data_IF_679439754726
#
_entry.id   IF_679439754726
#
_cell.length_a   1.000
_cell.length_b   1.000
_cell.length_c   1.000
_cell.angle_alpha   90.00
_cell.angle_beta   90.00
_cell.angle_gamma   90.00
#
_symmetry.space_group_name_H-M   'P 1'
#
loop_
_entity.id
_entity.type
_entity.pdbx_description
1 polymer ?
#
# COMPACT_ATOMS: atom_id res chain seq x y z
N UNK A 1 -13.99 42.41 5.73
CA UNK A 1 -13.00 41.40 6.53
C UNK A 1 -13.32 40.07 6.15
N UNK A 2 -14.88 39.45 6.73
CA UNK A 2 -15.13 37.84 6.53
C UNK A 2 -15.02 37.63 4.73
N UNK A 3 -15.78 38.59 3.77
CA UNK A 3 -15.05 38.26 2.29
C UNK A 3 -13.98 38.49 2.13
N UNK A 4 -13.05 39.24 2.69
CA UNK A 4 -11.35 39.19 1.90
C UNK A 4 -10.78 37.93 3.09
N UNK A 5 -11.02 37.47 3.86
CA UNK A 5 -10.98 35.87 4.72
C UNK A 5 -11.45 34.88 3.15
N UNK A 6 -12.20 35.22 2.91
CA UNK A 6 -12.85 34.36 1.76
C UNK A 6 -12.02 34.69 0.77
N UNK A 7 -11.54 35.88 0.34
CA UNK A 7 -10.25 35.29 -0.50
C UNK A 7 -8.41 35.31 -0.45
N UNK A 8 -8.76 35.06 0.74
CA UNK A 8 -7.46 35.15 0.92
C UNK A 8 -6.83 33.67 1.17
N UNK A 9 -8.14 32.44 1.28
CA UNK A 9 -7.64 31.09 1.13
C UNK A 9 -8.17 30.77 -0.10
N UNK A 10 -7.95 31.29 -1.43
CA UNK A 10 -8.25 31.28 -2.53
C UNK A 10 -6.66 31.26 -3.38
N UNK A 11 -5.77 31.88 -2.61
CA UNK A 11 -4.34 31.53 -3.31
C UNK A 11 -3.19 31.32 -2.47
N UNK A 12 -3.67 30.74 -1.58
CA UNK A 12 -2.32 29.75 -1.12
C UNK A 12 -2.59 28.01 -1.20
N UNK A 13 -1.89 27.75 -2.57
CA UNK A 13 -1.82 26.18 -2.73
C UNK A 13 -0.25 26.17 -1.59
N UNK A 14 0.48 25.58 -0.94
CA UNK A 14 1.36 25.45 -0.19
C UNK A 14 1.30 24.53 0.99
N UNK A 15 1.84 23.33 1.24
CA UNK A 15 2.23 22.75 2.14
C UNK A 15 2.42 23.39 3.53
N UNK A 16 1.93 23.47 4.45
CA UNK A 16 2.32 24.26 5.95
C UNK A 16 1.37 24.54 6.97
N UNK A 17 0.34 23.77 7.06
CA UNK A 17 -0.89 23.33 7.57
C UNK A 17 -0.69 23.03 9.17
N UNK A 18 0.10 22.82 9.58
CA UNK A 18 0.44 22.68 11.02
C UNK A 18 1.04 23.73 12.12
N UNK A 19 1.75 24.76 10.92
CA UNK A 19 2.41 25.84 11.72
C UNK A 19 1.72 27.17 11.69
N UNK A 20 0.59 27.25 10.93
CA UNK A 20 -0.29 28.35 10.42
C UNK A 20 -1.41 28.20 11.56
N UNK A 21 -1.91 27.18 11.61
CA UNK A 21 -3.13 27.62 12.53
C UNK A 21 -2.78 27.21 14.20
N UNK A 22 -1.98 26.93 14.99
CA UNK A 22 -1.49 27.44 16.35
C UNK A 22 -1.16 28.96 16.20
N UNK A 23 -0.72 29.72 15.44
CA UNK A 23 -0.64 30.86 14.96
C UNK A 23 -2.19 31.40 15.23
N UNK A 24 -2.95 30.96 14.56
CA UNK A 24 -4.35 31.07 14.19
C UNK A 24 -5.21 30.97 15.60
N UNK A 25 -4.85 30.13 16.28
CA UNK A 25 -5.17 29.97 17.77
C UNK A 25 -5.07 30.99 19.16
N UNK A 26 -3.97 31.79 19.08
CA UNK A 26 -2.65 32.67 19.76
C UNK A 26 -3.00 33.88 19.41
N UNK A 27 -3.46 33.89 17.79
CA UNK A 27 -3.79 35.20 17.16
C UNK A 27 -5.30 35.72 17.77
N UNK A 28 -6.21 34.70 17.68
CA UNK A 28 -7.15 34.93 18.36
C UNK A 28 -7.54 35.39 19.72
N UNK A 29 -7.18 34.84 20.62
CA UNK A 29 -6.38 34.84 22.28
C UNK A 29 -6.14 36.38 22.26
N UNK A 30 -5.38 36.48 21.48
CA UNK A 30 -4.57 38.14 21.49
C UNK A 30 -5.20 38.48 21.16
N UNK A 31 -6.27 38.65 20.10
CA UNK A 31 -7.12 39.76 19.29
C UNK A 31 -8.12 40.02 21.13
N UNK A 32 -8.76 38.37 21.49
CA UNK A 32 -9.47 38.28 23.01
C UNK A 32 -9.27 39.48 23.27
N UNK A 33 -7.87 39.50 23.84
CA UNK A 33 -7.47 40.46 25.18
C UNK A 33 -7.63 41.66 24.89
N UNK A 34 -6.79 42.09 23.22
CA UNK A 34 -6.69 43.36 22.95
C UNK A 34 -8.30 43.65 22.51
N UNK A 35 -9.38 43.12 22.25
CA UNK A 35 -10.79 44.08 22.65
C UNK A 35 -11.60 43.97 23.58
N UNK A 36 -11.09 43.36 25.19
CA UNK A 36 -11.70 43.29 26.19
C UNK A 36 -10.44 44.35 26.63
N UNK A 37 -9.49 44.88 26.46
CA UNK A 37 -8.68 46.19 26.70
C UNK A 37 -8.97 47.26 26.00
N UNK A 38 -9.19 46.91 25.08
CA UNK A 38 -9.85 48.56 23.94
C UNK A 38 -11.36 48.63 24.87
N UNK A 39 -12.03 48.01 25.13
CA UNK A 39 -13.62 48.23 25.41
C UNK A 39 -13.38 48.45 26.82
N UNK A 40 -12.47 48.18 27.90
CA UNK A 40 -12.44 49.17 28.81
C UNK A 40 -11.62 49.87 29.25
N UNK A 41 -10.53 50.91 28.08
CA UNK A 41 -10.15 51.75 27.92
C UNK A 41 -11.05 52.75 27.21
N UNK A 42 -11.64 52.61 26.73
CA UNK A 42 -13.38 53.12 25.88
C UNK A 42 -14.04 53.85 26.91
N UNK A 43 -14.39 53.12 28.24
CA UNK A 43 -14.86 53.22 28.94
C UNK A 43 -14.46 54.56 29.85
N UNK A 44 -12.53 54.57 29.83
CA UNK A 44 -12.23 55.49 30.24
C UNK A 44 -11.49 56.97 29.52
N UNK A 45 -11.95 56.55 28.52
CA UNK A 45 -11.74 57.62 27.13
C UNK A 45 -13.20 58.46 26.23
N UNK A 46 -14.27 57.62 27.11
CA UNK A 46 -15.76 58.52 26.12
C UNK A 46 -15.86 59.70 27.23
N UNK A 47 -15.95 61.02 26.64
CA UNK A 47 -15.92 62.09 26.98
C UNK A 47 -18.10 62.49 26.30
N UNK A 48 -18.91 62.38 27.12
CA UNK A 48 -20.09 62.88 27.07
C UNK A 48 -21.05 62.56 25.60
N UNK A 49 -20.75 61.74 24.60
CA UNK A 49 -21.03 61.74 23.35
C UNK A 49 -21.40 60.20 22.85
N UNK A 50 -21.13 59.37 23.68
CA UNK A 50 -21.00 58.50 22.90
C UNK A 50 -21.48 57.52 24.33
N UNK A 51 -22.08 56.27 24.07
CA UNK A 51 -22.47 55.54 25.06
C UNK A 51 -21.85 54.32 25.18
N UNK A 52 -20.73 54.54 26.03
CA UNK A 52 -19.55 53.98 26.52
C UNK A 52 -20.39 52.44 27.26
N UNK A 53 -22.00 52.16 27.40
CA UNK A 53 -22.50 51.21 28.27
C UNK A 53 -22.29 50.04 26.45
N UNK A 54 -22.99 50.50 25.45
CA UNK A 54 -22.98 50.12 24.31
C UNK A 54 -21.72 49.48 23.59
N UNK A 55 -20.44 50.38 23.78
CA UNK A 55 -19.55 49.87 23.02
C UNK A 55 -19.02 48.91 23.83
N UNK A 56 -18.92 48.56 25.05
CA UNK A 56 -18.59 47.66 26.09
C UNK A 56 -19.27 46.82 25.95
N UNK A 57 -20.62 46.57 25.31
CA UNK A 57 -21.23 45.46 25.57
C UNK A 57 -20.76 44.75 24.26
N UNK A 58 -20.77 45.49 23.14
CA UNK A 58 -20.08 45.25 21.80
C UNK A 58 -18.92 45.07 21.74
N UNK A 59 -17.59 44.98 23.21
CA UNK A 59 -16.57 44.67 22.93
C UNK A 59 -16.68 43.26 23.60
N UNK A 60 -17.43 43.08 24.46
CA UNK A 60 -17.84 42.20 25.31
C UNK A 60 -18.64 40.61 24.64
N UNK A 61 -19.37 41.49 23.98
CA UNK A 61 -20.62 40.34 22.86
C UNK A 61 -19.07 39.70 21.85
N UNK A 62 -18.27 40.47 21.44
CA UNK A 62 -17.62 39.90 20.81
C UNK A 62 -16.35 38.85 20.89
N UNK A 63 -15.99 39.71 22.76
CA UNK A 63 -14.91 38.93 22.97
C UNK A 63 -15.22 37.33 23.21
N UNK A 64 -16.50 37.66 23.51
CA UNK A 64 -17.20 36.05 24.11
C UNK A 64 -17.64 35.26 22.71
N UNK A 65 -17.71 35.34 21.49
CA UNK A 65 -18.01 35.08 20.05
C UNK A 65 -16.52 34.35 20.15
N UNK A 66 -15.10 35.17 20.29
CA UNK A 66 -14.18 34.54 20.06
C UNK A 66 -13.37 33.48 20.76
N UNK A 67 -14.03 33.81 22.13
CA UNK A 67 -13.94 32.78 23.45
C UNK A 67 -14.77 31.43 22.48
N UNK A 68 -15.66 31.65 22.63
CA UNK A 68 -16.33 30.54 21.99
C UNK A 68 -15.95 29.84 20.27
N UNK A 69 -15.46 30.41 19.65
CA UNK A 69 -14.87 29.95 18.32
C UNK A 69 -13.66 29.51 19.07
N UNK A 70 -12.69 29.88 20.03
CA UNK A 70 -11.22 29.44 20.27
C UNK A 70 -12.03 28.11 20.74
N UNK A 71 -13.13 27.89 21.65
CA UNK A 71 -13.30 26.65 22.53
C UNK A 71 -13.87 25.63 21.17
N UNK A 72 -14.98 25.87 20.62
CA UNK A 72 -14.97 24.89 19.30
C UNK A 72 -13.91 24.87 18.45
N UNK A 73 -13.36 25.55 18.27
CA UNK A 73 -11.46 24.55 17.78
C UNK A 73 -10.94 23.96 18.75
N UNK A 74 -10.43 23.98 19.83
CA UNK A 74 -9.76 22.90 20.80
C UNK A 74 -10.80 22.22 20.79
N UNK A 75 -12.18 21.71 20.84
CA UNK A 75 -13.35 20.67 21.29
C UNK A 75 -13.19 19.66 19.74
N UNK A 76 -13.02 20.57 18.26
CA UNK A 76 -12.64 19.94 17.13
C UNK A 76 -10.99 19.12 17.18
N UNK A 77 -10.18 19.89 17.98
CA UNK A 77 -9.12 19.48 18.12
C UNK A 77 -9.38 18.19 19.12
N UNK A 78 -9.97 18.00 20.18
CA UNK A 78 -10.45 16.90 21.23
C UNK A 78 -10.96 15.78 20.48
N UNK A 79 -12.04 15.86 19.82
CA UNK A 79 -12.89 15.08 18.43
C UNK A 79 -12.08 14.49 17.52
N UNK A 80 -11.21 15.03 16.88
CA UNK A 80 -10.21 14.46 16.33
C UNK A 80 -8.66 13.85 17.41
N UNK A 81 -9.04 13.85 18.05
CA UNK A 81 -8.37 13.30 19.18
C UNK A 81 -8.45 11.89 19.88
N UNK A 82 -9.04 11.04 19.28
CA UNK A 82 -8.94 9.50 19.70
C UNK A 82 -7.98 8.98 20.26
N UNK A 83 -7.11 10.03 21.39
CA UNK A 83 -6.06 9.75 21.94
C UNK A 83 -4.56 8.52 22.05
N UNK A 84 -3.32 8.96 23.10
CA UNK A 84 -2.99 10.36 23.68
C UNK A 84 -2.05 10.74 23.14
N UNK A 85 -1.36 11.83 23.11
CA UNK A 85 -0.32 12.46 23.81
C UNK A 85 -0.39 11.77 25.01
N UNK A 86 0.76 11.29 26.00
CA UNK A 86 0.97 10.69 26.87
C UNK A 86 0.53 12.02 27.98
N UNK A 87 -0.76 12.58 28.39
CA UNK A 87 -0.57 13.63 29.09
C UNK A 87 -0.10 13.21 30.36
N UNK A 88 0.34 12.27 31.01
CA UNK A 88 1.12 11.69 31.90
C UNK A 88 2.77 12.34 31.79
N UNK A 89 3.19 12.39 30.56
CA UNK A 89 4.64 12.47 30.36
C UNK A 89 4.80 14.13 30.16
N UNK A 90 3.51 14.70 29.89
CA UNK A 90 3.73 16.30 29.33
C UNK A 90 3.34 17.60 30.47
N UNK A 91 2.24 16.40 31.51
CA UNK A 91 1.60 17.03 32.67
C UNK A 91 3.21 17.85 33.57
N UNK A 92 3.19 19.27 33.38
CA UNK A 92 4.19 19.64 34.15
C UNK A 92 4.75 20.74 33.39
N UNK A 93 4.94 20.98 32.14
CA UNK A 93 5.88 21.32 31.06
C UNK A 93 4.67 22.33 30.50
N UNK A 94 5.01 23.51 30.59
CA UNK A 94 4.15 24.68 29.97
C UNK A 94 4.25 24.65 28.31
N UNK A 95 5.87 24.48 27.63
CA UNK A 95 6.06 24.20 26.38
C UNK A 95 6.88 22.96 26.55
N UNK A 96 7.01 21.79 25.93
CA UNK A 96 7.47 20.45 26.21
C UNK A 96 8.35 21.08 24.70
N UNK A 97 10.20 20.83 25.09
CA UNK A 97 10.62 20.89 23.84
C UNK A 97 10.43 20.15 22.09
N UNK A 98 10.29 20.63 21.08
CA UNK A 98 9.63 19.74 20.00
C UNK A 98 10.20 18.14 19.92
N UNK A 99 11.05 17.98 20.07
CA UNK A 99 11.70 16.60 20.10
C UNK A 99 10.93 15.54 21.13
N UNK A 100 10.53 15.87 22.60
CA UNK A 100 9.58 15.55 23.45
C UNK A 100 7.98 15.19 22.73
N UNK A 101 7.71 16.45 22.33
CA UNK A 101 6.40 16.47 21.54
C UNK A 101 6.16 14.93 20.35
N UNK A 102 7.72 15.24 19.97
CA UNK A 102 7.45 14.27 18.28
C UNK A 102 7.62 12.70 19.47
N UNK A 103 9.01 12.49 20.26
CA UNK A 103 8.58 11.36 20.82
C UNK A 103 7.53 10.86 21.36
N UNK A 104 6.89 11.57 21.75
CA UNK A 104 5.51 11.55 22.78
C UNK A 104 4.67 10.55 21.29
N UNK A 105 4.50 11.41 20.72
CA UNK A 105 3.96 11.06 19.14
C UNK A 105 4.09 9.91 19.20
N UNK A 106 5.27 9.52 18.40
CA UNK A 106 5.74 8.12 18.21
C UNK A 106 5.49 7.25 19.25
N UNK A 107 5.65 7.43 20.50
CA UNK A 107 5.27 6.33 21.27
C UNK A 107 3.44 6.02 21.37
N UNK A 108 2.72 7.08 21.13
CA UNK A 108 1.40 6.86 20.69
C UNK A 108 1.26 6.05 19.68
N UNK A 109 2.13 6.38 18.43
CA UNK A 109 1.91 5.91 16.97
C UNK A 109 2.14 4.30 17.11
N UNK A 110 3.19 4.04 18.14
CA UNK A 110 4.04 2.97 18.15
C UNK A 110 2.38 1.91 18.77
N UNK A 111 2.18 2.66 19.97
CA UNK A 111 1.16 1.65 20.63
C UNK A 111 0.06 1.47 20.32
N UNK A 112 -0.41 2.39 19.28
CA UNK A 112 -1.96 1.84 18.35
C UNK A 112 -1.54 1.10 17.29
N UNK A 113 0.07 0.91 16.80
CA UNK A 113 0.57 -0.21 15.63
C UNK A 113 -0.13 -1.63 16.84
N UNK A 114 0.92 -1.33 17.96
CA UNK A 114 0.74 -2.80 18.37
C UNK A 114 -1.01 -3.29 18.82
N UNK A 115 -1.74 -2.46 19.62
CA UNK A 115 -2.76 -2.57 19.16
C UNK A 115 -3.51 -2.79 17.87
N UNK A 116 -3.15 -2.24 16.88
CA UNK A 116 -3.57 -2.92 15.77
C UNK A 116 -3.67 -4.18 15.01
N UNK A 117 -2.10 -4.05 15.30
CA UNK A 117 -1.32 -5.81 14.61
C UNK A 117 -2.18 -6.93 15.43
N UNK A 118 -2.47 -6.74 17.07
CA UNK A 118 -2.98 -8.00 17.80
C UNK A 118 -4.27 -7.92 17.05
N UNK A 119 -5.22 -7.23 17.13
CA UNK A 119 -6.40 -7.46 16.74
C UNK A 119 -6.51 -7.95 14.83
N UNK A 120 -5.57 -7.53 14.29
CA UNK A 120 -5.43 -8.08 12.89
C UNK A 120 -4.90 -9.55 13.11
N UNK A 121 -3.78 -10.04 13.67
CA UNK A 121 -3.49 -11.59 14.00
C UNK A 121 -4.18 -12.46 14.32
N UNK A 122 -5.99 -11.65 15.29
CA UNK A 122 -7.08 -12.57 15.32
C UNK A 122 -7.86 -13.40 14.50
N UNK A 123 -7.53 -12.60 12.79
CA UNK A 123 -8.11 -12.92 11.26
C UNK A 123 -7.45 -14.08 10.92
N UNK A 124 -6.52 -14.16 11.42
CA UNK A 124 -5.55 -15.11 10.60
C UNK A 124 -5.42 -16.63 11.29
N UNK A 125 -6.21 -17.64 11.00
CA UNK A 125 -7.27 -18.37 11.58
C UNK A 125 -6.18 -20.03 11.22
N UNK A 126 -5.15 -19.93 9.96
CA UNK A 126 -4.77 -20.66 9.69
C UNK A 126 -3.32 -21.21 10.21
N UNK A 127 -2.39 -22.25 10.41
CA UNK A 127 -1.05 -21.54 11.34
C UNK A 127 -0.41 -21.83 10.22
N UNK A 128 0.52 -21.00 9.78
CA UNK A 128 1.78 -20.95 8.89
C UNK A 128 2.94 -21.41 9.03
N UNK A 129 3.83 -21.41 8.76
CA UNK A 129 5.37 -21.91 8.54
C UNK A 129 5.95 -21.09 9.64
N UNK A 130 7.25 -21.53 10.34
CA UNK A 130 7.61 -21.67 11.66
C UNK A 130 8.83 -20.63 10.83
N UNK A 131 9.56 -19.52 11.55
CA UNK A 131 10.42 -18.33 11.07
C UNK A 131 11.21 -18.56 12.52
N UNK A 132 12.27 -18.29 12.12
CA UNK A 132 13.04 -17.86 12.99
C UNK A 132 13.61 -16.70 12.45
N UNK A 133 13.59 -15.19 13.54
CA UNK A 133 13.72 -13.64 12.83
C UNK A 133 14.52 -13.00 13.99
N UNK A 134 15.51 -12.15 13.56
CA UNK A 134 16.03 -11.14 14.15
C UNK A 134 15.48 -10.00 14.20
N UNK A 135 15.65 -9.40 14.83
CA UNK A 135 14.82 -7.60 14.91
C UNK A 135 15.94 -7.26 15.32
N UNK A 136 16.63 -5.93 14.76
CA UNK A 136 17.45 -5.24 15.28
C UNK A 136 17.51 -3.95 14.84
N UNK A 137 17.11 -3.00 15.31
CA UNK A 137 16.92 -1.27 14.53
C UNK A 137 15.78 -1.34 13.75
N UNK A 138 14.42 -1.68 13.54
CA UNK A 138 13.42 -2.03 13.04
C UNK A 138 14.03 -3.20 11.55
N UNK A 139 15.47 -3.10 11.43
CA UNK A 139 15.35 -4.22 10.13
C UNK A 139 15.23 -6.00 10.70
N UNK A 140 14.36 -6.31 10.05
CA UNK A 140 14.31 -7.87 10.24
C UNK A 140 15.19 -8.67 9.19
N UNK A 141 15.57 -9.64 9.36
CA UNK A 141 16.08 -11.00 8.79
C UNK A 141 15.49 -11.95 9.68
N UNK A 142 14.98 -12.96 8.87
CA UNK A 142 14.33 -13.82 9.18
C UNK A 142 14.19 -14.92 8.17
N UNK A 143 14.34 -16.41 8.52
CA UNK A 143 14.84 -17.62 7.84
C UNK A 143 13.58 -18.65 8.34
N UNK A 144 12.73 -18.86 6.96
CA UNK A 144 11.58 -19.87 7.78
C UNK A 144 12.36 -21.20 7.98
N UNK A 145 11.10 -22.34 8.50
CA UNK A 145 12.00 -23.71 8.47
C UNK A 145 12.44 -24.85 7.03
N UNK A 146 11.27 -24.61 5.54
CA UNK A 146 12.04 -24.39 3.93
C UNK A 146 12.91 -23.91 3.53
N UNK A 147 13.80 -23.15 4.59
CA UNK A 147 14.68 -22.43 4.15
C UNK A 147 14.60 -21.13 3.07
N UNK A 148 13.44 -20.27 3.21
CA UNK A 148 12.90 -19.08 2.32
C UNK A 148 13.61 -17.80 3.37
N UNK A 149 14.46 -17.15 2.83
CA UNK A 149 14.73 -15.83 3.48
C UNK A 149 14.14 -14.41 2.77
N UNK A 150 13.39 -14.25 4.14
CA UNK A 150 12.81 -12.47 3.85
C UNK A 150 13.95 -11.34 4.55
N UNK A 151 14.21 -10.27 4.31
CA UNK A 151 14.63 -9.10 4.85
C UNK A 151 13.46 -8.47 4.67
N UNK A 152 13.61 -7.24 5.72
CA UNK A 152 12.51 -6.14 5.75
C UNK A 152 12.94 -5.34 6.72
N UNK A 153 11.78 -4.32 7.17
CA UNK A 153 11.89 -3.39 8.24
C UNK A 153 10.23 -3.57 8.44
N UNK A 154 10.46 -3.63 10.00
CA UNK A 154 9.03 -3.96 11.34
C UNK A 154 9.13 -2.68 12.28
N UNK A 155 8.36 -1.70 11.80
CA UNK A 155 8.99 -0.38 13.73
C UNK A 155 8.83 -0.89 14.57
N UNK A 156 8.22 -2.27 15.04
CA UNK A 156 8.09 -2.68 16.18
C UNK A 156 8.64 -4.46 15.88
N UNK A 157 8.38 -4.64 17.03
CA UNK A 157 8.86 -6.77 16.88
C UNK A 157 7.94 -7.38 16.63
N UNK A 158 6.80 -6.73 17.20
CA UNK A 158 5.78 -7.50 16.73
C UNK A 158 4.84 -7.53 15.52
N UNK A 159 5.56 -6.73 14.34
CA UNK A 159 5.02 -6.41 13.50
C UNK A 159 5.99 -7.42 12.33
N UNK A 160 6.58 -8.01 13.07
CA UNK A 160 7.33 -8.91 12.24
C UNK A 160 6.49 -10.33 11.81
N UNK A 161 5.34 -11.03 12.57
CA UNK A 161 4.54 -11.94 12.45
C UNK A 161 3.87 -11.18 11.02
N UNK A 162 3.22 -10.37 11.13
CA UNK A 162 2.63 -9.43 9.93
C UNK A 162 3.38 -9.34 8.63
N UNK A 163 4.77 -9.11 8.80
CA UNK A 163 5.88 -9.06 7.96
C UNK A 163 5.67 -9.85 6.54
N UNK A 164 5.80 -11.47 7.66
CA UNK A 164 6.14 -12.44 7.28
C UNK A 164 4.59 -12.66 6.11
N UNK A 165 3.42 -12.60 6.94
CA UNK A 165 2.37 -12.75 6.63
C UNK A 165 2.50 -13.31 4.97
N UNK A 166 2.60 -12.11 4.04
CA UNK A 166 3.07 -12.23 2.71
C UNK A 166 3.45 -13.34 1.76
N UNK A 167 4.20 -14.02 2.31
CA UNK A 167 5.27 -15.17 1.95
C UNK A 167 4.36 -16.36 2.85
N UNK A 168 3.62 -16.88 3.28
CA UNK A 168 2.90 -17.82 3.74
C UNK A 168 2.01 -18.02 2.17
N UNK A 169 1.80 -19.85 2.57
CA UNK A 169 0.70 -20.05 1.61
C UNK A 169 -0.31 -19.55 1.17
N UNK A 170 -1.19 -19.11 1.79
CA UNK A 170 -2.46 -18.18 1.77
C UNK A 170 -2.77 -16.76 2.66
N UNK A 171 -3.51 -15.85 2.60
CA UNK A 171 -3.53 -14.45 3.24
C UNK A 171 -4.09 -14.98 4.61
N UNK A 172 -4.93 -16.17 5.01
CA UNK A 172 -5.02 -16.89 6.23
C UNK A 172 -4.26 -17.42 7.16
N UNK A 173 -3.15 -17.67 6.54
CA UNK A 173 -1.82 -18.28 7.39
C UNK A 173 -1.02 -17.18 8.43
N UNK A 174 -0.82 -18.12 9.37
CA UNK A 174 -0.53 -16.71 10.61
C UNK A 174 0.70 -17.54 10.46
N UNK A 175 2.15 -16.58 9.78
CA UNK A 175 3.23 -17.11 10.52
C UNK A 175 3.58 -17.32 11.98
N UNK A 176 4.55 -17.78 12.34
CA UNK A 176 4.91 -18.32 13.85
C UNK A 176 6.40 -17.91 13.83
N UNK A 177 6.46 -16.68 14.20
CA UNK A 177 7.91 -16.20 14.05
C UNK A 177 8.32 -16.37 15.32
N UNK A 178 10.16 -17.06 16.08
CA UNK A 178 10.50 -16.78 17.23
C UNK A 178 11.13 -15.53 16.73
N UNK A 179 10.93 -14.76 17.25
CA UNK A 179 12.04 -12.89 16.94
C UNK A 179 12.72 -13.26 18.54
N UNK A 180 14.11 -12.85 17.74
CA UNK A 180 15.42 -12.45 18.53
C UNK A 180 15.54 -10.99 18.46
N UNK A 181 15.20 -10.10 19.89
CA UNK A 181 15.41 -8.53 19.90
C UNK A 181 16.71 -8.25 20.45
N UNK A 182 17.98 -7.61 19.24
CA UNK A 182 19.16 -7.24 19.49
C UNK A 182 19.21 -6.34 20.56
N UNK A 183 18.20 -5.17 19.43
CA UNK A 183 18.51 -3.39 20.31
C UNK A 183 17.41 -2.89 20.74
N UNK A 184 16.47 -2.55 21.50
CA UNK A 184 14.92 -1.74 21.63
C UNK A 184 15.04 -0.47 21.56
N UNK A 185 15.26 0.03 20.56
CA UNK A 185 15.19 1.21 20.44
C UNK A 185 14.30 1.42 19.41
N UNK A 186 12.62 2.25 20.21
CA UNK A 186 11.78 2.29 19.08
C UNK A 186 11.57 3.17 17.76
N UNK A 187 11.26 2.50 16.87
CA UNK A 187 11.88 3.07 15.62
C UNK A 187 10.69 3.93 15.21
N UNK A 188 11.38 4.79 13.83
CA UNK A 188 10.85 5.77 13.25
C UNK A 188 9.44 5.20 11.99
N UNK A 189 8.58 5.72 12.01
CA UNK A 189 8.02 5.41 10.53
C UNK A 189 9.17 5.22 8.92
N UNK A 190 9.16 4.36 8.53
CA UNK A 190 10.22 4.32 7.64
C UNK A 190 9.69 5.68 6.32
N UNK A 191 10.44 6.20 5.93
CA UNK A 191 10.30 7.82 5.33
C UNK A 191 10.79 7.60 4.13
N UNK A 192 12.37 6.89 4.25
CA UNK A 192 12.20 6.25 2.49
C UNK A 192 13.27 5.40 2.50
N UNK A 193 13.37 4.74 1.94
CA UNK A 193 14.69 3.42 0.37
C UNK A 193 15.76 2.63 1.84
N UNK A 194 15.26 2.53 2.91
CA UNK A 194 16.09 1.84 3.65
C UNK A 194 15.73 0.61 4.18
N UNK A 195 14.99 -0.38 3.22
CA UNK A 195 14.88 -1.46 3.71
C UNK A 195 15.96 -2.09 3.09
N UNK A 196 16.55 -3.04 3.81
CA UNK A 196 17.69 -3.88 3.48
C UNK A 196 16.84 -5.06 2.73
N UNK A 197 17.97 -4.82 1.33
CA UNK A 197 17.66 -5.24 0.11
C UNK A 197 17.72 -6.85 0.35
N UNK A 198 17.31 -7.31 -0.31
CA UNK A 198 17.77 -9.05 -0.34
C UNK A 198 19.32 -8.56 -0.70
N UNK A 199 20.71 -9.22 -0.48
CA UNK A 199 21.91 -9.31 -1.34
C UNK A 199 21.87 -9.98 -2.52
N UNK A 200 22.88 -9.75 -2.97
CA UNK A 200 23.08 -10.74 -4.16
C UNK A 200 23.45 -12.18 -3.79
N UNK A 201 23.98 -12.46 -2.83
CA UNK A 201 24.71 -13.45 -2.05
C UNK A 201 23.10 -14.09 -2.03
N UNK A 202 22.12 -13.75 -1.14
CA UNK A 202 20.90 -14.20 -0.67
C UNK A 202 20.04 -14.82 -2.34
N UNK A 203 19.76 -14.07 -3.10
CA UNK A 203 19.22 -14.01 -4.09
C UNK A 203 20.14 -15.32 -5.23
N UNK A 204 21.15 -15.55 -5.30
CA UNK A 204 22.00 -16.80 -5.56
C UNK A 204 21.82 -17.86 -4.87
N UNK A 205 21.79 -18.06 -3.42
CA UNK A 205 21.04 -18.97 -2.68
C UNK A 205 19.69 -19.72 -2.47
N UNK A 206 18.62 -18.60 -3.14
CA UNK A 206 17.37 -18.78 -3.13
C UNK A 206 16.56 -19.32 -4.93
N UNK A 207 17.48 -18.79 -5.62
CA UNK A 207 17.70 -19.19 -7.18
C UNK A 207 18.40 -20.65 -6.97
N UNK A 208 19.29 -20.93 -6.34
CA UNK A 208 19.85 -22.46 -6.50
C UNK A 208 18.83 -23.57 -5.41
N UNK A 209 18.37 -23.11 -4.31
CA UNK A 209 17.81 -23.60 -3.81
C UNK A 209 16.49 -24.55 -4.07
N UNK A 210 15.75 -24.15 -5.46
CA UNK A 210 14.71 -24.49 -5.80
C UNK A 210 14.74 -24.98 -7.36
N UNK A 211 15.78 -26.61 -7.32
CA UNK A 211 16.50 -27.14 -9.05
C UNK A 211 15.15 -27.25 -9.13
N UNK A 212 13.71 -27.65 -8.88
CA UNK A 212 12.76 -28.10 -9.57
C UNK A 212 12.28 -27.21 -10.58
N UNK A 213 11.98 -26.10 -10.13
CA UNK A 213 11.37 -25.12 -10.77
C UNK A 213 12.62 -24.50 -12.02
N UNK A 214 13.50 -24.29 -11.80
CA UNK A 214 14.94 -24.27 -12.63
C UNK A 214 14.91 -25.45 -14.00
N UNK A 215 14.43 -26.96 -13.19
CA UNK A 215 14.64 -27.78 -14.01
C UNK A 215 12.92 -27.60 -14.96
N UNK A 216 12.02 -27.28 -14.74
CA UNK A 216 10.75 -26.97 -15.33
C UNK A 216 11.27 -25.79 -16.12
N UNK A 217 11.81 -24.91 -16.10
CA UNK A 217 12.18 -23.98 -17.26
C UNK A 217 12.72 -24.46 -17.98
N UNK A 218 14.24 -25.27 -17.84
CA UNK A 218 14.66 -25.95 -19.13
C UNK A 218 13.73 -26.88 -19.71
N UNK A 219 12.96 -27.90 -19.64
CA UNK A 219 12.22 -28.53 -20.06
C UNK A 219 11.01 -28.11 -21.09
N UNK A 220 10.30 -26.79 -20.37
CA UNK A 220 9.86 -26.02 -20.87
C UNK A 220 10.41 -25.52 -22.76
N UNK A 221 11.88 -25.07 -22.24
CA UNK A 221 12.80 -23.85 -23.17
C UNK A 221 12.54 -25.27 -24.38
N UNK A 222 13.14 -26.20 -23.92
CA UNK A 222 13.62 -27.23 -25.15
C UNK A 222 12.23 -27.80 -25.40
N UNK A 223 10.96 -28.17 -24.84
CA UNK A 223 9.82 -28.03 -26.04
C UNK A 223 9.14 -27.01 -26.79
N UNK A 224 9.86 -25.88 -26.32
CA UNK A 224 9.30 -24.96 -27.57
C UNK A 224 10.42 -24.63 -28.92
N UNK A 225 12.12 -25.18 -28.09
CA UNK A 225 12.66 -25.33 -29.57
C UNK A 225 12.47 -26.62 -30.20
N UNK A 226 11.63 -27.76 -30.01
CA UNK A 226 10.67 -28.21 -30.85
C UNK A 226 10.10 -28.37 -31.60
N UNK A 227 9.12 -27.16 -31.34
CA UNK A 227 8.07 -26.70 -31.66
C UNK A 227 8.00 -25.46 -32.63
N UNK A 228 9.32 -24.81 -31.99
CA UNK A 228 9.29 -23.59 -32.68
C UNK A 228 10.75 -22.92 -33.87
N UNK A 229 10.49 -23.57 -34.73
CA UNK A 229 11.58 -23.30 -35.92
C UNK A 229 12.66 -22.05 -35.86
N UNK A 230 13.44 -21.76 -35.83
CA UNK A 230 14.58 -20.58 -35.67
C UNK A 230 14.07 -19.42 -36.69
N UNK A 231 13.69 -20.12 -37.88
CA UNK A 231 13.30 -18.72 -38.64
C UNK A 231 11.67 -18.14 -38.17
N UNK A 232 11.16 -18.77 -37.70
CA UNK A 232 9.51 -18.31 -37.12
C UNK A 232 9.53 -18.18 -35.97
N UNK A 233 10.33 -17.66 -34.79
CA UNK A 233 10.27 -17.68 -33.53
C UNK A 233 9.58 -16.14 -33.30
N UNK A 234 10.20 -15.17 -34.33
CA UNK A 234 9.42 -13.92 -34.05
C UNK A 234 7.81 -13.45 -34.50
N UNK A 235 7.24 -14.15 -35.24
CA UNK A 235 6.08 -14.58 -35.77
C UNK A 235 5.29 -15.80 -34.75
N UNK A 236 5.81 -16.70 -33.74
CA UNK A 236 5.74 -17.43 -33.12
C UNK A 236 5.13 -16.72 -31.69
N UNK A 237 6.18 -15.87 -31.56
CA UNK A 237 6.20 -14.99 -30.25
C UNK A 237 5.20 -13.97 -30.41
N UNK A 238 5.04 -13.40 -31.57
CA UNK A 238 3.89 -11.95 -31.88
C UNK A 238 2.20 -12.74 -31.51
N UNK A 239 1.64 -14.25 -32.09
CA UNK A 239 0.93 -14.80 -32.06
C UNK A 239 0.74 -15.45 -30.38
N UNK A 240 1.58 -15.61 -29.82
CA UNK A 240 1.72 -16.26 -28.88
C UNK A 240 1.31 -14.78 -27.77
N UNK A 241 2.04 -13.79 -28.08
CA UNK A 241 1.29 -12.65 -27.08
C UNK A 241 -0.17 -12.27 -27.54
N UNK A 242 -0.74 -12.43 -28.93
CA UNK A 242 -2.27 -11.80 -28.77
C UNK A 242 -3.26 -12.60 -28.45
N UNK A 243 -2.58 -14.30 -28.29
CA UNK A 243 -3.50 -15.24 -27.77
C UNK A 243 -3.08 -14.62 -26.17
N UNK A 244 -2.52 -14.67 -25.43
CA UNK A 244 -1.77 -14.16 -24.15
C UNK A 244 -2.84 -13.28 -23.91
N UNK A 245 -3.15 -11.86 -24.83
CA UNK A 245 -3.77 -10.37 -24.49
C UNK A 245 -5.10 -11.44 -24.47
N UNK A 246 -5.76 -12.45 -25.18
CA UNK A 246 -6.88 -13.14 -25.41
C UNK A 246 -7.46 -13.28 -24.07
N UNK A 247 -6.83 -14.02 -23.78
CA UNK A 247 -6.96 -15.56 -22.62
C UNK A 247 -6.65 -14.76 -21.26
N UNK A 248 -5.78 -14.15 -21.09
CA UNK A 248 -5.54 -13.23 -20.00
C UNK A 248 -4.60 -11.95 -19.71
N UNK A 249 -5.61 -10.80 -20.34
CA UNK A 249 -5.27 -9.55 -20.30
C UNK A 249 -4.44 -9.19 -19.05
N UNK A 250 -3.46 -8.08 -19.07
CA UNK A 250 -2.79 -7.54 -18.04
C UNK A 250 -3.63 -7.10 -17.10
N UNK A 251 -3.89 -7.52 -15.82
CA UNK A 251 -4.60 -6.35 -14.95
C UNK A 251 -3.89 -5.35 -14.69
N UNK A 252 -5.06 -4.19 -14.42
CA UNK A 252 -4.58 -2.48 -14.07
C UNK A 252 -3.18 -2.89 -13.34
N UNK A 253 -2.42 -1.87 -13.10
CA UNK A 253 -1.30 -1.51 -11.70
C UNK A 253 -2.37 -1.54 -10.67
N UNK A 254 -1.71 -2.24 -9.64
CA UNK A 254 -2.12 -2.02 -8.32
C UNK A 254 -1.51 -1.22 -7.67
N UNK A 255 -1.97 0.05 -7.69
CA UNK A 255 -1.95 1.26 -7.20
C UNK A 255 -2.56 1.64 -5.36
N UNK A 256 -3.51 0.39 -4.71
CA UNK A 256 -3.78 0.89 -3.90
C UNK A 256 -3.18 1.74 -3.04
N UNK A 257 -1.92 0.96 -2.40
CA UNK A 257 -1.17 1.17 -1.28
C UNK A 257 -0.03 2.61 -1.95
N UNK A 258 0.04 2.90 -2.80
CA UNK A 258 0.69 4.22 -3.50
C UNK A 258 0.73 5.30 -3.11
N UNK A 259 -0.28 5.40 -2.26
CA UNK A 259 -0.59 7.02 -1.40
C UNK A 259 -0.81 6.63 0.52
N UNK A 260 -0.29 5.53 0.92
CA UNK A 260 -0.45 5.15 2.07
C UNK A 260 0.98 5.20 2.91
N UNK A 261 1.34 6.41 2.62
CA UNK A 261 2.78 6.45 3.24
C UNK A 261 2.48 7.60 4.41
N UNK A 262 3.20 7.60 5.77
CA UNK A 262 4.57 6.27 5.92
C UNK A 262 3.70 4.54 5.67
N UNK A 263 5.22 3.73 5.67
CA UNK A 263 4.41 2.27 6.56
C UNK A 263 5.63 1.81 7.46
N UNK A 264 4.53 0.98 8.30
CA UNK A 264 4.94 0.47 9.44
C UNK A 264 5.97 -0.66 9.10
N UNK A 265 5.70 -1.06 8.28
CA UNK A 265 6.05 -2.59 7.80
C UNK A 265 6.58 -3.09 6.16
N UNK A 266 7.51 -3.47 5.86
CA UNK A 266 8.09 -3.94 4.28
C UNK A 266 8.93 -4.86 4.50
N UNK A 267 8.78 -5.68 3.33
CA UNK A 267 9.83 -6.92 3.33
C UNK A 267 9.89 -7.54 1.92
N UNK A 268 11.02 -7.81 1.99
CA UNK A 268 11.90 -8.19 0.37
C UNK A 268 12.07 -9.96 0.55
N UNK A 269 12.01 -10.52 -0.32
CA UNK A 269 12.20 -11.59 -0.33
C UNK A 269 13.10 -12.34 -1.88
N UNK A 270 13.50 -13.52 -2.46
CA UNK A 270 13.61 -13.83 -3.96
C UNK A 270 12.96 -15.00 -3.92
N UNK A 271 12.54 -15.55 -4.97
CA UNK A 271 12.37 -16.98 -5.31
C UNK A 271 11.47 -17.16 -6.84
N UNK A 272 11.46 -18.55 -7.37
CA UNK A 272 10.99 -18.65 -8.62
C UNK A 272 9.46 -18.98 -7.92
N UNK A 273 8.51 -17.78 -8.95
CA UNK A 273 7.50 -18.19 -8.99
C UNK A 273 6.07 -18.49 -9.88
N UNK A 274 5.15 -19.33 -9.72
CA UNK A 274 4.42 -19.23 -11.57
C UNK A 274 4.29 -17.95 -12.25
N UNK A 275 4.18 -18.21 -13.22
CA UNK A 275 4.39 -16.88 -14.71
C UNK A 275 3.03 -16.94 -14.75
N UNK A 276 2.08 -17.63 -14.35
CA UNK A 276 0.56 -17.76 -14.73
C UNK A 276 0.15 -16.62 -13.21
N UNK A 277 0.75 -16.61 -12.09
CA UNK A 277 0.20 -16.12 -10.87
C UNK A 277 0.98 -14.26 -10.99
N UNK A 278 1.75 -13.89 -12.37
CA UNK A 278 2.16 -12.66 -12.75
C UNK A 278 0.63 -12.08 -13.39
N UNK A 279 0.14 -11.28 -12.81
CA UNK A 279 -1.05 -10.92 -13.59
C UNK A 279 -0.88 -9.57 -14.15
N UNK A 280 -0.10 -8.48 -13.91
CA UNK A 280 0.28 -7.37 -14.37
C UNK A 280 1.61 -7.07 -14.97
N UNK A 281 1.87 -6.30 -15.73
CA UNK A 281 3.22 -5.38 -16.26
C UNK A 281 2.89 -3.80 -16.12
N UNK A 282 4.24 -3.87 -16.30
CA UNK A 282 4.57 -2.39 -16.57
C UNK A 282 3.10 -1.44 -17.39
N UNK A 283 3.62 -2.19 -18.41
CA UNK A 283 3.24 -1.90 -19.96
C UNK A 283 1.71 -2.55 -20.00
N UNK A 284 0.47 -1.86 -20.45
CA UNK A 284 -1.02 -2.68 -20.33
C UNK A 284 -0.97 -3.20 -21.24
N UNK A 285 -0.46 -3.79 -22.74
CA UNK A 285 -0.42 -4.72 -23.14
C UNK A 285 0.82 -6.00 -23.31
N UNK A 286 0.41 -7.01 -23.70
CA UNK A 286 1.67 -8.10 -23.88
C UNK A 286 2.50 -7.64 -24.64
N UNK A 287 3.82 -7.66 -24.99
CA UNK A 287 4.57 -7.73 -25.67
C UNK A 287 5.19 -6.42 -26.31
N UNK A 288 4.29 -5.13 -26.20
CA UNK A 288 4.44 -4.22 -26.58
C UNK A 288 4.96 -3.16 -25.48
N UNK A 289 5.99 -2.21 -26.09
CA UNK A 289 6.64 -1.53 -25.20
C UNK A 289 6.94 -0.07 -25.84
N UNK A 290 6.68 0.75 -25.11
CA UNK A 290 6.31 2.45 -25.69
C UNK A 290 7.73 2.88 -24.69
N UNK A 291 8.93 2.60 -25.76
CA UNK A 291 10.46 3.14 -25.67
C UNK A 291 10.88 3.33 -27.13
N UNK A 292 11.62 4.47 -26.99
CA UNK A 292 12.13 5.27 -27.82
C UNK A 292 13.52 4.20 -28.38
N UNK A 293 13.38 3.96 -27.74
CA UNK A 293 15.05 3.15 -27.30
C UNK A 293 15.43 1.41 -28.34
N UNK A 294 15.70 1.26 -29.51
CA UNK A 294 15.72 0.88 -30.03
C UNK A 294 15.96 -0.96 -29.66
N UNK A 295 16.92 -0.78 -28.39
CA UNK A 295 17.49 -2.40 -28.00
C UNK A 295 16.03 -2.29 -26.99
N UNK A 296 15.33 -1.55 -26.60
CA UNK A 296 14.19 -1.91 -25.48
C UNK A 296 12.82 -1.50 -26.16
N UNK A 297 12.23 -1.19 -27.32
CA UNK A 297 11.17 -1.38 -28.07
C UNK A 297 10.59 -2.67 -28.56
N UNK A 298 9.88 -2.15 -29.66
CA UNK A 298 8.85 -3.07 -29.61
C UNK A 298 9.47 -4.99 -30.67
N UNK A 299 10.76 -5.13 -30.63
CA UNK A 299 11.27 -6.40 -30.97
C UNK A 299 12.07 -6.73 -30.44
N UNK A 300 12.40 -6.26 -28.72
CA UNK A 300 12.81 -7.13 -27.64
C UNK A 300 12.84 -8.11 -27.39
N UNK A 301 11.66 -8.73 -27.40
CA UNK A 301 10.94 -9.91 -26.85
C UNK A 301 11.20 -11.50 -27.94
N UNK A 302 11.36 -10.86 -29.31
CA UNK A 302 11.50 -11.96 -30.17
C UNK A 302 12.80 -11.63 -30.19
N UNK A 303 13.70 -10.75 -30.31
CA UNK A 303 15.13 -11.03 -30.01
C UNK A 303 15.39 -11.98 -28.85
N UNK A 304 14.76 -11.60 -28.04
CA UNK A 304 15.11 -12.30 -26.42
C UNK A 304 15.12 -13.64 -26.53
N UNK A 305 13.22 -14.02 -27.16
CA UNK A 305 13.42 -15.27 -27.79
C UNK A 305 14.35 -16.38 -28.09
N UNK A 306 14.29 -15.53 -29.31
CA UNK A 306 15.77 -16.13 -30.25
C UNK A 306 16.63 -16.46 -29.85
N UNK A 307 17.70 -15.71 -28.95
CA UNK A 307 18.89 -16.06 -28.63
C UNK A 307 18.43 -17.04 -27.32
N UNK A 308 17.56 -16.57 -26.63
CA UNK A 308 17.04 -17.92 -25.38
C UNK A 308 16.92 -19.51 -25.85
N UNK A 309 16.38 -19.57 -27.33
CA UNK A 309 16.07 -20.82 -27.68
C UNK A 309 17.19 -21.01 -28.39
N UNK A 310 18.05 -20.56 -28.74
CA UNK A 310 19.57 -21.01 -29.45
C UNK A 310 20.36 -20.62 -28.43
N UNK A 311 20.44 -21.14 -27.04
CA UNK A 311 21.02 -21.18 -26.27
C UNK A 311 21.44 -22.58 -26.09
N UNK A 312 22.52 -22.95 -25.95
CA UNK A 312 22.55 -25.03 -25.83
C UNK A 312 22.04 -25.03 -24.26
N UNK A 313 21.08 -26.52 -24.27
CA UNK A 313 20.75 -26.50 -23.34
C UNK A 313 21.68 -26.99 -22.04
N UNK A 314 23.16 -26.59 -22.16
CA UNK A 314 24.00 -27.31 -21.28
C UNK A 314 24.35 -25.84 -20.70
N UNK A 315 23.75 -24.69 -21.29
CA UNK A 315 24.47 -23.38 -20.72
C UNK A 315 23.25 -22.69 -20.37
N UNK A 316 22.11 -23.23 -20.40
CA UNK A 316 20.65 -22.75 -20.19
C UNK A 316 20.17 -22.27 -18.79
N UNK A 317 20.90 -23.18 -17.48
CA UNK A 317 20.91 -22.87 -16.01
C UNK A 317 22.01 -21.33 -15.87
N UNK A 318 23.14 -21.22 -16.33
CA UNK A 318 24.50 -20.05 -16.73
C UNK A 318 23.27 -18.91 -17.09
N UNK A 319 22.87 -19.04 -18.28
CA UNK A 319 22.23 -18.13 -18.89
C UNK A 319 21.03 -17.18 -18.36
N UNK A 320 20.25 -18.53 -17.92
CA UNK A 320 19.24 -17.72 -16.75
C UNK A 320 19.54 -17.27 -15.51
N UNK A 321 20.67 -17.69 -14.57
CA UNK A 321 21.16 -16.92 -13.36
C UNK A 321 21.68 -15.76 -14.18
N UNK A 322 22.07 -15.14 -15.34
CA UNK A 322 22.72 -14.51 -15.45
C UNK A 322 21.40 -13.08 -15.58
N UNK A 323 20.73 -13.55 -16.43
CA UNK A 323 19.82 -12.76 -17.03
C UNK A 323 18.40 -12.59 -16.06
N UNK A 324 18.47 -13.20 -15.05
CA UNK A 324 17.40 -13.03 -13.74
C UNK A 324 17.91 -12.68 -13.04
N UNK A 325 19.70 -12.99 -12.41
CA UNK A 325 19.84 -12.38 -10.96
C UNK A 325 21.14 -10.83 -11.86
N UNK A 326 21.84 -11.29 -12.47
CA UNK A 326 23.07 -10.34 -12.69
C UNK A 326 22.79 -9.53 -13.25
N UNK A 327 21.75 -9.68 -14.63
CA UNK A 327 21.33 -8.25 -15.47
C UNK A 327 20.24 -7.07 -15.11
N UNK A 328 19.88 -7.48 -13.37
CA UNK A 328 18.67 -6.16 -12.75
C UNK A 328 17.52 -7.70 -12.73
N UNK A 329 17.28 -7.59 -11.51
CA UNK A 329 15.99 -8.52 -10.73
C UNK A 329 14.85 -8.22 -11.33
N UNK A 330 13.85 -8.85 -11.90
CA UNK A 330 12.82 -8.97 -11.67
C UNK A 330 11.72 -8.47 -10.64
N UNK A 331 11.55 -7.26 -10.14
CA UNK A 331 10.75 -7.23 -8.98
C UNK A 331 9.52 -6.79 -9.09
N UNK A 332 9.06 -7.79 -8.49
CA UNK A 332 6.74 -7.90 -8.70
C UNK A 332 6.96 -7.52 -6.80
N UNK A 333 5.67 -6.84 -6.80
CA UNK A 333 4.87 -6.65 -5.48
C UNK A 333 4.20 -8.06 -5.41
N UNK A 334 4.33 -8.43 -4.22
CA UNK A 334 3.07 -9.81 -3.31
C UNK A 334 1.42 -8.78 -3.35
N UNK A 335 1.06 -9.63 -3.51
CA UNK A 335 -0.91 -9.33 -3.32
C UNK A 335 -1.12 -10.51 -2.75
N UNK A 336 -1.46 -10.57 -1.69
CA UNK A 336 -1.54 -11.97 -1.00
C UNK A 336 -3.64 -12.06 -1.62
N UNK A 337 -3.77 -13.48 -1.66
CA UNK A 337 -5.16 -13.96 -1.95
C UNK A 337 -5.23 -14.86 -0.86
N UNK A 338 -6.64 -15.03 -0.91
CA UNK A 338 -7.37 -16.41 -0.33
C UNK A 338 -6.57 -18.11 -0.60
N UNK A 339 -5.89 -18.06 -1.61
CA UNK A 339 -5.90 -19.60 -2.57
C UNK A 339 -4.17 -19.22 -2.82
N UNK A 340 -3.11 -18.12 -2.70
CA UNK A 340 -2.11 -17.96 -2.74
C UNK A 340 -1.83 -16.41 -3.22
N UNK A 341 -0.30 -16.11 -3.54
CA UNK A 341 -0.54 -14.58 -3.98
C UNK A 341 -0.95 -14.52 -5.37
N UNK A 342 -0.92 -13.48 -6.20
CA UNK A 342 -0.95 -12.84 -6.77
C UNK A 342 0.57 -11.54 -7.60
N UNK A 343 1.10 -11.42 -8.56
CA UNK A 343 2.15 -10.91 -8.42
C UNK A 343 1.86 -9.57 -9.50
N UNK A 344 2.52 -8.51 -9.67
CA UNK A 344 2.60 -7.65 -10.28
C UNK A 344 4.25 -6.71 -10.14
N UNK A 345 4.18 -6.39 -11.73
CA UNK A 345 5.41 -6.00 -12.00
C UNK A 345 5.75 -4.89 -11.40
N UNK A 346 6.67 -4.45 -9.95
CA UNK A 346 6.68 -3.69 -9.68
C UNK A 346 7.96 -2.09 -9.93
N UNK A 347 8.70 -2.61 -10.17
CA UNK A 347 10.08 -1.89 -11.03
C UNK A 347 11.01 -3.24 -11.54
N UNK A 348 11.60 -2.72 -12.50
CA UNK A 348 11.87 -3.37 -13.99
C UNK A 348 11.76 -4.93 -14.43
N UNK A 349 12.78 -4.83 -15.43
CA UNK A 349 12.35 -6.78 -15.27
C UNK A 349 11.06 -6.70 -15.95
N UNK A 350 9.86 -5.99 -16.65
CA UNK A 350 8.77 -5.91 -17.39
C UNK A 350 9.51 -6.66 -18.35
N UNK A 351 10.59 -6.44 -19.35
CA UNK A 351 10.66 -7.08 -20.55
C UNK A 351 10.94 -8.42 -20.28
N UNK A 352 11.43 -9.11 -19.56
CA UNK A 352 11.55 -10.63 -19.28
C UNK A 352 10.42 -11.01 -18.49
N UNK A 353 9.66 -10.57 -18.00
CA UNK A 353 8.18 -11.13 -17.27
C UNK A 353 7.44 -11.34 -18.67
N UNK A 354 7.28 -9.93 -19.95
CA UNK A 354 6.37 -9.92 -20.93
C UNK A 354 7.18 -11.86 -21.82
N UNK A 355 8.44 -11.96 -21.55
CA UNK A 355 9.12 -12.73 -22.62
C UNK A 355 8.65 -14.35 -22.35
N UNK A 356 9.03 -14.74 -20.48
CA UNK A 356 8.56 -15.22 -19.71
C UNK A 356 7.09 -16.00 -19.93
N UNK A 357 5.81 -14.63 -19.77
CA UNK A 357 5.05 -15.34 -19.96
C UNK A 357 3.90 -15.69 -21.36
N UNK A 358 4.75 -14.85 -22.43
CA UNK A 358 4.42 -15.06 -23.72
C UNK A 358 5.13 -16.32 -24.56
N UNK A 359 6.30 -16.78 -23.73
CA UNK A 359 6.88 -17.90 -23.81
C UNK A 359 6.08 -19.31 -23.00
N UNK A 360 5.09 -18.84 -22.44
CA UNK A 360 4.47 -20.00 -21.67
C UNK A 360 5.64 -20.50 -20.53
N UNK A 361 6.58 -20.30 -20.17
CA UNK A 361 7.20 -20.58 -19.05
C UNK A 361 6.79 -20.40 -18.16
N UNK A 362 7.11 -21.85 -16.97
CA UNK A 362 6.08 -22.07 -15.59
C UNK A 362 6.36 -21.23 -14.51
N UNK A 363 7.70 -20.94 -14.69
CA UNK A 363 8.41 -20.31 -13.67
C UNK A 363 9.21 -19.16 -14.01
N UNK A 364 9.23 -17.71 -13.04
CA UNK A 364 9.91 -16.69 -13.34
C UNK A 364 10.71 -16.48 -12.07
N UNK A 365 11.88 -16.38 -11.51
CA UNK A 365 12.65 -16.10 -11.00
C UNK A 365 12.79 -14.52 -10.51
N UNK A 366 12.14 -13.90 -9.19
CA UNK A 366 11.96 -12.86 -9.32
C UNK A 366 12.75 -12.47 -7.92
N UNK A 367 12.92 -11.04 -7.58
CA UNK A 367 12.98 -10.33 -6.02
C UNK A 367 11.33 -9.90 -5.70
N UNK A 368 11.06 -10.16 -4.68
CA UNK A 368 9.58 -10.59 -4.40
C UNK A 368 9.82 -8.84 -3.22
N UNK A 369 8.88 -7.91 -3.67
CA UNK A 369 8.41 -6.97 -1.91
C UNK A 369 7.04 -7.11 -1.39
N UNK A 370 6.64 -7.44 -0.46
CA UNK A 370 5.58 -7.33 -0.38
C UNK A 370 5.72 -6.20 0.64
N UNK A 371 4.10 -5.43 0.83
CA UNK A 371 3.80 -4.19 2.01
C UNK A 371 2.97 -4.79 2.81
N UNK A 372 2.45 -4.62 3.98
CA UNK A 372 1.75 -4.71 4.75
C UNK A 372 0.55 -3.93 4.16
N UNK A 373 -0.70 -4.35 4.35
CA UNK A 373 -1.75 -3.15 4.49
C UNK A 373 -2.40 -2.58 5.25
N UNK A 374 -2.37 -0.99 4.25
CA UNK A 374 -2.48 -0.30 5.77
C UNK A 374 -3.36 0.08 6.76
N UNK A 375 -3.59 0.47 7.46
CA UNK A 375 -4.41 0.25 8.83
C UNK A 375 -5.21 1.50 8.62
N UNK A 376 -5.19 2.27 7.40
CA UNK A 376 -5.95 3.56 7.25
C UNK A 376 -5.73 3.33 6.13
N UNK A 377 -6.89 3.52 5.14
CA UNK A 377 -6.92 3.46 3.57
C UNK A 377 -8.19 4.85 3.31
N UNK A 378 -8.02 6.09 2.84
CA UNK A 378 -8.41 7.10 2.22
C UNK A 378 -8.95 7.00 1.01
N UNK A 379 -10.36 7.42 0.81
CA UNK A 379 -10.99 6.64 -0.32
C UNK A 379 -10.34 6.92 -1.81
N UNK A 380 -9.96 8.16 -1.66
CA UNK A 380 -8.91 8.72 -2.54
C UNK A 380 -8.06 8.51 -3.01
N UNK A 381 -7.22 7.83 -1.99
CA UNK A 381 -6.05 6.70 -2.78
C UNK A 381 -6.23 4.90 -3.29
N UNK A 382 -7.53 4.90 -3.33
CA UNK A 382 -7.97 3.92 -4.08
C UNK A 382 -8.73 3.85 -5.10
N UNK A 383 -9.00 5.16 -5.43
CA UNK A 383 -9.85 6.00 -7.14
C UNK A 383 -8.98 6.93 -8.02
N UNK A 384 -9.00 6.41 -8.99
CA UNK A 384 -8.85 7.62 -9.72
C UNK A 384 -9.75 9.02 -9.50
N UNK A 385 -9.05 10.28 -8.65
CA UNK A 385 -9.74 11.27 -8.32
C UNK A 385 -10.85 12.12 -9.22
N UNK A 386 -9.99 11.69 -10.49
CA UNK A 386 -10.83 12.30 -11.87
C UNK A 386 -12.25 12.04 -12.04
N UNK A 387 -12.22 11.18 -11.62
CA UNK A 387 -13.97 9.97 -11.44
C UNK A 387 -14.65 11.03 -10.63
N UNK A 388 -14.39 12.20 -9.78
CA UNK A 388 -14.95 13.01 -8.59
C UNK A 388 -16.02 11.84 -7.49
N UNK A 389 -16.06 12.97 -7.27
CA UNK A 389 -16.90 12.53 -5.43
C UNK A 389 -17.85 11.28 -5.65
N UNK A 390 -18.78 11.28 -6.58
CA UNK A 390 -19.98 10.11 -6.84
C UNK A 390 -18.90 9.25 -7.07
N UNK A 391 -17.85 8.63 -7.25
CA UNK A 391 -17.38 7.55 -7.79
C UNK A 391 -16.59 6.95 -5.82
N UNK A 392 -16.11 8.57 -5.19
CA UNK A 392 -15.81 8.24 -3.77
C UNK A 392 -16.59 7.92 -3.04
N UNK A 393 -18.41 8.20 -3.07
CA UNK A 393 -19.02 7.68 -2.03
C UNK A 393 -19.76 5.99 -2.39
N UNK A 394 -19.42 5.66 -4.17
CA UNK A 394 -19.73 4.34 -4.38
C UNK A 394 -18.36 3.34 -3.75
N UNK A 395 -17.38 3.38 -3.66
CA UNK A 395 -16.40 3.09 -3.40
C UNK A 395 -16.34 3.08 -1.66
N UNK A 396 -16.98 3.50 -1.00
CA UNK A 396 -16.92 3.96 -0.03
C UNK A 396 -18.13 3.13 1.04
N UNK A 397 -19.46 3.13 -0.29
CA UNK A 397 -20.43 2.02 0.19
C UNK A 397 -20.07 0.39 0.01
N UNK A 398 -19.51 0.35 -0.99
CA UNK A 398 -18.83 -0.75 -1.61
C UNK A 398 -18.14 -1.43 -0.10
N UNK A 399 -17.69 -0.72 0.54
CA UNK A 399 -16.64 -0.78 1.32
C UNK A 399 -17.53 -1.35 2.83
N UNK A 400 -18.85 -0.74 3.05
CA UNK A 400 -19.18 -1.59 4.09
C UNK A 400 -20.08 -2.24 3.75
N UNK A 401 -20.44 -2.60 2.53
CA UNK A 401 -21.18 -4.02 2.20
C UNK A 401 -20.09 -5.10 1.69
N UNK A 402 -18.79 -4.88 1.67
CA UNK A 402 -17.74 -5.89 2.04
C UNK A 402 -17.93 -6.00 3.40
N UNK A 403 -17.58 -5.39 4.24
CA UNK A 403 -17.46 -5.67 5.58
C UNK A 403 -19.23 -6.64 6.14
N UNK A 404 -20.07 -6.03 5.50
CA UNK A 404 -21.10 -6.64 5.93
C UNK A 404 -21.59 -8.07 5.35
N UNK A 405 -20.53 -8.45 4.09
CA UNK A 405 -20.56 -9.81 3.71
C UNK A 405 -19.53 -10.45 4.67
N UNK A 406 -18.89 -10.21 5.38
CA UNK A 406 -17.42 -10.49 5.68
C UNK A 406 -16.25 -10.64 5.22
N UNK A 407 -16.27 -10.31 3.92
CA UNK A 407 -14.79 -10.14 2.82
C UNK A 407 -14.07 -9.45 3.34
N UNK A 408 -14.00 -7.93 3.91
CA UNK A 408 -13.37 -7.31 4.68
C UNK A 408 -14.00 -7.28 6.06
N UNK A 409 -12.94 -6.78 7.20
CA UNK A 409 -12.93 -6.99 8.23
C UNK A 409 -12.39 -5.45 8.42
N UNK A 410 -13.33 -4.83 9.29
CA UNK A 410 -12.81 -3.23 9.82
C UNK A 410 -13.33 -2.58 9.88
N UNK A 411 -13.55 -1.30 10.25
CA UNK A 411 -14.92 -0.30 10.42
C UNK A 411 -14.53 1.35 9.34
N UNK A 412 -15.59 1.45 8.37
CA UNK A 412 -15.52 2.82 7.69
C UNK A 412 -16.65 4.19 8.36
N UNK A 413 -15.51 5.16 8.30
CA UNK A 413 -15.89 6.68 8.89
C UNK A 413 -15.50 7.61 7.83
N UNK A 414 -16.48 8.54 8.34
CA UNK A 414 -16.77 9.53 7.11
C UNK A 414 -16.18 11.13 7.87
N UNK A 415 -16.06 11.71 7.08
CA UNK A 415 -15.42 12.85 7.34
C UNK A 415 -16.35 14.01 5.66
N UNK A 416 -17.06 14.55 6.31
CA UNK A 416 -17.90 14.93 4.92
C UNK A 416 -18.07 13.91 4.03
N UNK A 417 -17.84 14.04 2.52
CA UNK A 417 -17.84 13.45 1.96
C UNK A 417 -16.61 12.14 1.31
N UNK A 418 -15.91 12.32 1.85
CA UNK A 418 -14.65 11.52 1.92
C UNK A 418 -14.33 10.23 3.23
N UNK A 419 -14.49 8.62 2.78
CA UNK A 419 -14.43 7.82 3.62
C UNK A 419 -13.03 7.20 3.91
N UNK A 420 -13.25 6.52 5.10
CA UNK A 420 -11.77 6.26 5.54
C UNK A 420 -12.00 5.15 6.11
N UNK A 421 -11.57 3.93 5.31
CA UNK A 421 -11.51 2.86 5.90
C UNK A 421 -10.02 2.53 7.35
N UNK A 422 -10.72 2.00 8.48
CA UNK A 422 -9.90 0.92 9.09
C UNK A 422 -9.98 -0.33 8.75
N UNK A 423 -9.15 -0.97 8.59
CA UNK A 423 -8.76 -2.15 7.93
C UNK A 423 -7.80 -2.48 8.72
N UNK A 424 -9.04 -4.19 9.29
CA UNK A 424 -8.44 -5.20 10.47
C UNK A 424 -7.87 -6.07 9.39
N UNK A 425 -7.94 -6.32 8.51
CA UNK A 425 -8.09 -7.92 7.05
C UNK A 425 -8.73 -7.68 6.29
N UNK A 426 -8.31 -8.03 5.36
CA UNK A 426 -8.48 -8.43 4.06
C UNK A 426 -7.86 -9.55 3.37
N UNK A 427 -8.43 -10.89 2.92
CA UNK A 427 -7.95 -11.84 2.14
C UNK A 427 -7.39 -12.00 1.01
N UNK A 428 -7.87 -10.47 0.17
CA UNK A 428 -8.15 -10.14 -0.99
C UNK A 428 -8.20 -8.45 -1.52
N UNK A 429 -6.61 -8.04 -1.35
CA UNK A 429 -6.61 -6.84 -0.94
C UNK A 429 -7.30 -5.74 -2.36
N UNK A 430 -7.12 -6.33 -3.43
CA UNK A 430 -8.13 -5.22 -4.62
C UNK A 430 -9.39 -5.37 -4.77
N UNK A 431 -10.21 -6.22 -3.45
CA UNK A 431 -11.71 -5.87 -3.23
C UNK A 431 -11.72 -4.72 -2.89
N UNK A 432 -10.52 -3.30 -2.24
CA UNK A 432 -10.95 -2.57 -1.92
C UNK A 432 -10.86 -1.28 -2.88
N UNK A 433 -10.42 -1.59 -4.38
CA UNK A 433 -10.47 -0.44 -5.37
C UNK A 433 -12.02 -0.36 -6.11
N UNK A 434 -12.22 0.05 -7.04
CA UNK A 434 -13.31 0.33 -8.04
C UNK A 434 -14.00 -0.70 -8.65
N UNK A 435 -14.85 -0.66 -9.25
CA UNK A 435 -15.52 -1.75 -9.63
C UNK A 435 -14.70 -2.63 -10.97
N UNK A 436 -14.63 -1.68 -11.91
CA UNK A 436 -13.29 -2.21 -12.54
C UNK A 436 -12.28 -2.99 -12.36
N UNK A 437 -11.34 -2.54 -11.61
CA UNK A 437 -10.54 -2.77 -10.93
C UNK A 437 -10.48 -4.28 -9.98
N UNK A 438 -11.43 -4.40 -9.24
CA UNK A 438 -12.11 -5.35 -8.43
C UNK A 438 -12.45 -6.90 -9.49
N UNK A 439 -13.22 -6.48 -10.78
CA UNK A 439 -13.28 -6.95 -11.77
C UNK A 439 -11.74 -7.69 -12.36
N UNK A 440 -11.24 -7.13 -12.86
CA UNK A 440 -9.79 -7.39 -13.50
C UNK A 440 -9.23 -8.44 -12.59
N UNK A 441 -9.23 -7.83 -11.23
CA UNK A 441 -8.08 -8.82 -10.22
C UNK A 441 -9.36 -10.34 -10.14
N UNK A 442 -10.29 -9.92 -9.85
CA UNK A 442 -11.27 -11.11 -9.62
C UNK A 442 -10.99 -12.04 -11.31
N UNK A 443 -11.41 -11.90 -12.44
CA UNK A 443 -10.58 -12.63 -13.03
C UNK A 443 -9.13 -13.06 -13.58
N UNK A 444 -8.47 -12.24 -13.21
CA UNK A 444 -6.83 -12.58 -12.71
C UNK A 444 -6.69 -13.98 -11.80
N UNK A 445 -7.58 -13.86 -10.76
CA UNK A 445 -7.38 -14.85 -9.90
C UNK A 445 -7.96 -15.80 -10.01
N UNK A 446 -9.57 -15.86 -10.54
CA UNK A 446 -9.69 -17.23 -11.13
C UNK A 446 -9.62 -17.82 -12.21
N UNK A 447 -8.42 -17.47 -13.13
CA UNK A 447 -7.58 -17.92 -14.22
C UNK A 447 -6.38 -18.74 -13.26
N UNK A 448 -5.82 -18.35 -11.98
CA UNK A 448 -5.08 -18.53 -11.13
C UNK A 448 -5.27 -19.76 -10.31
N UNK A 449 -6.14 -19.56 -9.29
CA UNK A 449 -7.24 -20.33 -8.67
C UNK A 449 -8.44 -20.32 -8.64
N UNK A 450 -8.72 -21.32 -9.76
CA UNK A 450 -9.80 -21.54 -9.57
C UNK A 450 -11.04 -22.12 -8.45
N UNK A 451 -11.80 -21.65 -8.16
CA UNK A 451 -13.28 -21.38 -7.19
C UNK A 451 -12.53 -21.14 -5.72
N UNK A 452 -11.20 -20.32 -6.08
CA UNK A 452 -10.96 -19.76 -4.62
C UNK A 452 -11.97 -18.55 -4.51
N UNK A 453 -12.58 -17.48 -4.88
CA UNK A 453 -13.01 -16.21 -4.44
C UNK A 453 -14.47 -16.76 -4.09
N UNK A 454 -14.99 -18.32 -4.40
CA UNK A 454 -16.51 -18.40 -4.15
C UNK A 454 -16.38 -19.32 -3.12
N UNK A 455 -15.20 -19.86 -2.49
CA UNK A 455 -14.68 -20.68 -0.84
C UNK A 455 -15.15 -19.54 0.04
N UNK A 456 -14.81 -18.37 -0.57
CA UNK A 456 -14.65 -16.75 0.28
C UNK A 456 -16.02 -16.28 0.22
N UNK A 457 -17.22 -16.91 -0.55
CA UNK A 457 -19.24 -16.35 -0.21
C UNK A 457 -19.01 -15.37 -1.92
N UNK A 458 -17.85 -15.63 -2.73
CA UNK A 458 -18.29 -14.83 -3.75
C UNK A 458 -18.74 -15.46 -5.06
N UNK A 459 -19.92 -15.34 -5.72
CA UNK A 459 -20.58 -16.35 -6.19
C UNK A 459 -20.22 -15.86 -7.84
N UNK A 460 -19.81 -16.80 -8.18
CA UNK A 460 -19.05 -16.87 -9.48
C UNK A 460 -19.55 -16.00 -10.72
N UNK A 461 -21.36 -15.86 -10.68
CA UNK A 461 -21.89 -14.88 -11.87
C UNK A 461 -21.33 -13.56 -11.41
N UNK A 462 -21.07 -13.35 -10.19
CA UNK A 462 -20.73 -11.88 -9.44
C UNK A 462 -18.64 -11.46 -10.09
N UNK A 463 -18.50 -12.34 -10.89
CA UNK A 463 -17.12 -12.13 -11.16
C UNK A 463 -17.30 -12.07 -12.69
N UNK A 464 -18.10 -11.84 -13.97
CA UNK A 464 -18.47 -11.94 -15.17
C UNK A 464 -18.38 -10.62 -15.77
N UNK A 465 -18.22 -9.62 -14.79
CA UNK A 465 -18.65 -7.92 -15.46
C UNK A 465 -18.48 -7.29 -14.42
N UNK A 466 -18.28 -6.37 -14.37
CA UNK A 466 -18.60 -4.58 -13.24
C UNK A 466 -20.05 -4.67 -13.12
N UNK A 467 -20.93 -4.70 -14.10
CA UNK A 467 -22.18 -4.62 -13.06
C UNK A 467 -22.81 -5.99 -12.81
N UNK A 468 -22.47 -7.16 -13.04
CA UNK A 468 -22.74 -8.09 -12.16
C UNK A 468 -22.22 -8.22 -10.84
N UNK A 469 -20.92 -7.72 -10.90
CA UNK A 469 -20.02 -7.49 -9.42
C UNK A 469 -21.33 -6.51 -8.57
N UNK A 470 -21.56 -5.53 -9.48
CA UNK A 470 -22.03 -4.15 -8.43
C UNK A 470 -23.60 -5.08 -8.22
N UNK A 471 -23.78 -5.67 -9.06
CA UNK A 471 -25.51 -6.02 -8.84
C UNK A 471 -25.02 -7.14 -7.46
N UNK A 472 -24.20 -7.90 -7.08
CA UNK A 472 -24.55 -8.86 -6.15
C UNK A 472 -24.07 -8.09 -4.48
N UNK A 473 -23.13 -6.95 -5.41
CA UNK A 473 -22.83 -6.50 -3.55
C UNK A 473 -23.86 -5.79 -3.18
N UNK A 474 -24.40 -5.19 -3.86
CA UNK A 474 -25.83 -4.50 -3.29
C UNK A 474 -26.95 -5.18 -3.18
N UNK A 475 -27.30 -6.79 -3.31
CA UNK A 475 -28.35 -7.13 -3.24
C UNK A 475 -28.12 -7.97 -1.72
#
# INVERSE_FOLDING_TARGET
MAAELLALGKRDKLSGAGYAWHDTGSELRTLHRLIEDAGRHAEGAVDAWLDGEELRSGAEALAWQLKRTAVLLEELHRDDGQNPVDEEFLAGVLKPAPSLVDRARRRGDLWRLRHELARRSRQLTVTGVRWQATWHQGQVAARSEDGRGVRGYAAAPEAVEQLLQPFEATSCHRPRARVVVVDERPEHRVTDRHTAGTSYTDRAAAFDADSAALAGVVAALDRLRQQWPATAVAERVHGAAEDLQRVAPPAPSFSLYRGAWPYWATSNSAGWVPTRAVVSGIDPVWGVFDRAEELRGAGWVSRAASELLATDPGDLPGFLRHHLLAGGSVDLAVLNGPAGPLYTVSSGGAHRTHLFKILGLPFLFAHLTARIAPSRIDVTSVIDTSKGVAEAKRVAEGWHLLIERGLVHGTVSYQGEFATLHLDFTPAPWLLGDDAFVTAYNKAYERVYPGALAQMGVPTHALADEQTWRAWLHT
#
